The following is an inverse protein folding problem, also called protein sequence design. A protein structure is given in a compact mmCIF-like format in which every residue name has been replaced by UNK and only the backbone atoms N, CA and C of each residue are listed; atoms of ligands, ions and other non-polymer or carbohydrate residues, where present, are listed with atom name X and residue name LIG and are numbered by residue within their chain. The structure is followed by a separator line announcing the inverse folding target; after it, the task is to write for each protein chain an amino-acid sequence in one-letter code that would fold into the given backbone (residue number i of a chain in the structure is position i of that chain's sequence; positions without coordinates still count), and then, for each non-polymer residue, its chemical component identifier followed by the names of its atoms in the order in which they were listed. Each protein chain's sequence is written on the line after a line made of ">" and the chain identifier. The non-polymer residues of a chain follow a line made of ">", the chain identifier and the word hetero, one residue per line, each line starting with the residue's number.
data_IF_663878947371
#
_entry.id   IF_663878947371
#
_cell.length_a   1.000
_cell.length_b   1.000
_cell.length_c   1.000
_cell.angle_alpha   90.00
_cell.angle_beta   90.00
_cell.angle_gamma   90.00
#
_symmetry.space_group_name_H-M   'P 1'
#
loop_
_entity.id
_entity.type
_entity.pdbx_description
1 polymer ?
#
# COMPACT_ATOMS: atom_id res chain seq x y z
N UNK A 1 35.92 52.23 -7.79
CA UNK A 1 34.36 51.31 -7.87
C UNK A 1 33.59 51.90 -9.18
N UNK A 2 33.83 50.73 -10.55
CA UNK A 2 33.03 50.83 -12.07
C UNK A 2 31.82 50.85 -11.40
N UNK A 3 31.12 51.68 -11.82
CA UNK A 3 29.34 51.85 -11.92
C UNK A 3 28.84 50.75 -13.42
N UNK A 4 28.44 49.63 -13.18
CA UNK A 4 27.86 48.95 -13.97
C UNK A 4 26.73 49.38 -14.47
N UNK A 5 26.34 49.73 -15.80
CA UNK A 5 25.21 50.84 -15.98
C UNK A 5 24.72 49.88 -17.31
N UNK A 6 23.85 48.41 -16.60
CA UNK A 6 22.94 47.68 -17.71
C UNK A 6 21.78 48.79 -17.93
N UNK A 7 21.69 48.62 -19.19
CA UNK A 7 20.77 49.27 -20.08
C UNK A 7 19.48 48.42 -19.98
N UNK A 8 18.48 48.89 -19.60
CA UNK A 8 16.61 47.99 -19.49
C UNK A 8 16.97 46.97 -20.41
N UNK A 9 17.18 46.96 -21.84
CA UNK A 9 17.82 46.10 -22.66
C UNK A 9 18.33 45.15 -22.76
N UNK A 10 19.14 45.09 -21.99
CA UNK A 10 20.50 44.52 -21.68
C UNK A 10 20.08 43.29 -20.46
N UNK A 11 19.65 44.26 -19.35
CA UNK A 11 18.58 42.99 -18.56
C UNK A 11 17.43 42.15 -19.09
N UNK A 12 16.63 42.86 -19.76
CA UNK A 12 15.49 41.90 -20.43
C UNK A 12 15.96 40.80 -21.01
N UNK A 13 17.37 40.71 -21.72
CA UNK A 13 18.07 39.70 -22.72
C UNK A 13 18.55 39.25 -21.46
N UNK A 14 19.55 39.02 -20.39
CA UNK A 14 19.96 38.21 -19.96
C UNK A 14 19.17 37.63 -18.56
N UNK A 15 18.13 38.23 -18.20
CA UNK A 15 16.72 37.77 -17.82
C UNK A 15 16.10 36.92 -18.46
N UNK A 16 15.82 36.88 -19.34
CA UNK A 16 15.26 35.89 -20.30
C UNK A 16 15.74 34.85 -20.80
N UNK A 17 17.25 35.32 -21.01
CA UNK A 17 18.28 33.86 -21.08
C UNK A 17 18.56 32.94 -19.88
N UNK A 18 18.85 33.75 -18.57
CA UNK A 18 18.60 33.01 -17.50
C UNK A 18 17.50 31.94 -17.13
N UNK A 19 16.04 33.30 -17.63
CA UNK A 19 14.90 32.35 -17.47
C UNK A 19 15.18 30.86 -18.39
N UNK A 20 15.40 30.71 -19.12
CA UNK A 20 15.15 30.14 -21.02
C UNK A 20 16.09 28.80 -19.89
N UNK A 21 17.32 29.25 -19.61
CA UNK A 21 18.63 28.11 -18.69
C UNK A 21 18.04 27.31 -17.86
N UNK A 22 17.06 28.17 -16.94
CA UNK A 22 16.65 27.74 -15.89
C UNK A 22 15.65 26.88 -16.23
N UNK A 23 14.97 26.86 -17.32
CA UNK A 23 13.91 26.12 -17.80
C UNK A 23 14.10 24.50 -18.46
N UNK A 24 15.19 25.38 -19.33
CA UNK A 24 15.72 23.92 -19.88
C UNK A 24 16.16 23.11 -19.18
N UNK A 25 17.39 23.70 -18.34
CA UNK A 25 18.22 22.70 -17.02
C UNK A 25 17.34 22.30 -15.63
N UNK A 26 16.09 22.70 -15.84
CA UNK A 26 14.72 22.10 -14.57
C UNK A 26 14.30 21.20 -15.29
N UNK A 27 13.69 21.67 -16.79
CA UNK A 27 13.19 20.42 -17.88
C UNK A 27 13.94 19.09 -17.66
N UNK A 28 15.18 18.93 -18.10
CA UNK A 28 15.95 18.43 -18.20
C UNK A 28 15.88 17.08 -16.86
N UNK A 29 16.28 18.19 -16.18
CA UNK A 29 16.38 17.55 -14.51
C UNK A 29 15.01 16.86 -13.93
N UNK A 30 14.08 17.19 -14.50
CA UNK A 30 12.76 16.75 -14.30
C UNK A 30 12.39 15.62 -15.34
N UNK A 31 13.05 15.37 -16.72
CA UNK A 31 12.66 14.50 -17.27
C UNK A 31 13.65 13.35 -17.09
N UNK A 32 14.50 13.39 -16.36
CA UNK A 32 15.23 12.42 -15.82
C UNK A 32 15.11 11.55 -14.95
N UNK A 33 14.14 12.30 -13.97
CA UNK A 33 13.52 11.63 -12.60
C UNK A 33 12.15 11.51 -13.19
N UNK A 34 11.60 11.12 -14.43
CA UNK A 34 10.86 9.93 -14.52
C UNK A 34 10.42 8.91 -13.80
N UNK A 35 10.78 9.32 -12.36
CA UNK A 35 10.65 8.32 -11.54
C UNK A 35 9.27 6.98 -11.92
N UNK A 36 9.36 6.17 -12.56
CA UNK A 36 8.41 5.00 -12.91
C UNK A 36 7.42 4.71 -11.58
N UNK A 37 6.05 5.44 -12.02
CA UNK A 37 5.35 5.36 -11.20
C UNK A 37 4.90 3.88 -10.74
N UNK A 38 5.64 4.20 -9.35
CA UNK A 38 5.72 2.38 -8.35
C UNK A 38 4.24 2.25 -8.48
N UNK A 39 3.74 1.01 -9.12
CA UNK A 39 2.36 0.40 -8.85
C UNK A 39 1.88 0.54 -7.54
N UNK A 40 1.03 1.84 -7.19
CA UNK A 40 0.82 1.57 -5.83
C UNK A 40 -0.45 0.58 -5.48
N UNK A 41 -0.44 0.13 -4.57
CA UNK A 41 -1.14 -0.25 -3.74
C UNK A 41 -2.88 0.64 -3.74
N UNK A 42 -3.74 0.46 -4.32
CA UNK A 42 -5.10 1.44 -4.45
C UNK A 42 -6.31 0.94 -3.78
N UNK A 43 -6.96 1.63 -3.04
CA UNK A 43 -7.69 1.43 -2.28
C UNK A 43 -8.87 0.66 -3.50
N UNK A 44 -9.82 -0.50 -2.20
CA UNK A 44 -10.80 -1.10 -3.07
C UNK A 44 -11.38 -0.43 -4.03
N UNK A 45 -12.01 -1.34 -5.04
CA UNK A 45 -12.66 -0.95 -6.20
C UNK A 45 -11.95 0.11 -7.16
N UNK A 46 -10.69 0.36 -7.58
CA UNK A 46 -10.08 1.09 -7.49
C UNK A 46 -9.46 0.41 -9.59
N UNK A 47 -10.45 1.64 -10.44
CA UNK A 47 -10.57 1.45 -11.73
C UNK A 47 -8.96 1.12 -12.20
N UNK A 48 -8.44 0.80 -13.26
CA UNK A 48 -7.08 0.97 -14.13
C UNK A 48 -6.63 2.32 -13.70
N UNK A 49 -5.01 1.87 -13.67
CA UNK A 49 -4.23 3.19 -12.79
C UNK A 49 -4.29 4.80 -13.92
N UNK A 50 -4.11 4.71 -14.86
CA UNK A 50 -4.51 5.84 -16.16
C UNK A 50 -5.60 6.04 -16.06
N UNK A 51 -6.70 5.71 -15.65
CA UNK A 51 -8.16 5.93 -15.26
C UNK A 51 -8.47 6.12 -14.11
N UNK A 52 -7.65 5.90 -13.48
CA UNK A 52 -7.91 6.41 -11.62
C UNK A 52 -7.12 7.42 -11.51
N UNK A 53 -6.33 7.92 -12.06
CA UNK A 53 -5.53 9.30 -11.62
C UNK A 53 -6.31 10.00 -12.71
N UNK A 54 -7.16 9.69 -13.76
CA UNK A 54 -7.97 10.65 -14.51
C UNK A 54 -9.01 11.54 -13.69
N UNK A 55 -9.94 10.55 -13.15
CA UNK A 55 -11.35 10.27 -12.25
C UNK A 55 -10.92 11.22 -10.92
N UNK A 56 -9.66 10.29 -10.44
CA UNK A 56 -9.36 10.82 -8.99
C UNK A 56 -9.34 12.34 -8.79
N UNK A 57 -10.67 12.97 -8.28
CA UNK A 57 -10.12 14.65 -7.72
C UNK A 57 -9.63 14.93 -6.88
N UNK A 58 -9.06 13.73 -6.25
CA UNK A 58 -8.19 14.19 -4.74
C UNK A 58 -9.10 14.32 -3.38
N UNK A 59 -10.38 14.25 -3.08
CA UNK A 59 -11.68 14.84 -2.47
C UNK A 59 -11.41 14.49 -1.19
N UNK A 60 -10.78 13.12 -0.84
CA UNK A 60 -10.06 12.41 0.14
C UNK A 60 -11.41 11.73 1.55
N UNK A 61 -12.75 11.64 0.51
CA UNK A 61 -13.81 11.30 1.47
C UNK A 61 -13.23 9.45 1.90
N UNK A 62 -13.10 8.90 0.85
CA UNK A 62 -12.41 7.34 0.96
C UNK A 62 -11.41 7.02 2.49
N UNK A 63 -10.97 8.40 2.17
CA UNK A 63 -9.54 8.22 3.64
C UNK A 63 -10.58 8.57 5.05
N UNK A 64 -11.17 9.61 4.97
CA UNK A 64 -12.27 9.96 6.08
C UNK A 64 -13.32 9.13 6.21
N UNK A 65 -13.81 8.16 5.28
CA UNK A 65 -14.37 6.87 5.75
C UNK A 65 -14.12 5.68 6.05
N UNK A 66 -12.87 5.53 6.62
CA UNK A 66 -11.53 4.38 6.47
C UNK A 66 -11.82 3.78 7.84
N UNK A 67 -12.53 2.50 8.28
CA UNK A 67 -12.56 2.71 10.07
C UNK A 67 -11.53 1.89 10.37
N UNK A 68 -10.18 1.85 9.50
CA UNK A 68 -8.83 1.35 9.44
C UNK A 68 -7.79 2.35 9.76
N UNK A 69 -7.64 3.33 9.41
CA UNK A 69 -6.80 4.71 8.65
C UNK A 69 -6.10 4.09 7.80
N UNK A 70 -6.33 2.73 6.54
CA UNK A 70 -5.66 1.84 6.02
C UNK A 70 -5.24 3.42 5.03
N UNK A 71 -5.67 4.48 4.74
CA UNK A 71 -5.73 4.97 3.16
C UNK A 71 -4.77 6.06 3.82
N UNK A 72 -3.76 6.37 2.61
CA UNK A 72 -3.17 7.54 2.88
C UNK A 72 -3.54 8.63 1.40
N UNK A 73 -3.20 9.75 1.65
CA UNK A 73 -2.65 10.33 0.56
C UNK A 73 -1.20 10.61 -0.33
N UNK A 74 -1.28 10.35 -1.59
CA UNK A 74 0.61 10.42 -1.79
C UNK A 74 0.88 11.73 -1.92
N UNK A 75 2.45 11.81 -1.16
CA UNK A 75 3.20 13.14 -1.03
C UNK A 75 3.77 13.70 -2.69
N UNK A 76 4.52 14.79 -2.37
CA UNK A 76 4.89 15.28 -3.89
C UNK A 76 6.23 14.47 -4.10
N UNK A 77 7.14 14.32 -2.79
CA UNK A 77 8.21 13.38 -3.12
C UNK A 77 8.06 11.87 -3.85
N UNK A 78 6.58 11.02 -3.91
CA UNK A 78 5.97 10.06 -4.51
C UNK A 78 5.85 10.00 -6.31
N UNK A 79 6.09 11.10 -6.57
CA UNK A 79 6.06 11.27 -8.18
C UNK A 79 4.80 10.97 -8.84
N UNK A 80 4.12 10.65 -9.92
CA UNK A 80 3.38 10.89 -10.60
C UNK A 80 1.92 10.53 -9.60
N UNK A 81 0.91 11.57 -9.75
CA UNK A 81 -0.30 10.97 -8.80
C UNK A 81 -0.24 11.85 -7.44
N UNK A 82 0.54 13.12 -7.15
CA UNK A 82 -0.16 13.42 -6.28
C UNK A 82 -0.95 13.68 -5.71
N UNK A 83 -1.55 13.65 -3.76
CA UNK A 83 -2.67 13.81 -3.26
C UNK A 83 -4.09 12.64 -3.62
N UNK A 84 -3.37 11.77 -4.73
CA UNK A 84 -4.18 10.95 -5.17
C UNK A 84 -4.23 9.35 -3.90
N UNK A 85 -5.57 8.96 -3.46
CA UNK A 85 -5.25 7.95 -2.19
C UNK A 85 -4.44 6.47 -2.66
N UNK A 86 -3.63 5.97 -1.56
CA UNK A 86 -3.06 4.68 -1.92
C UNK A 86 -3.37 4.00 -0.32
N UNK A 87 -2.94 2.83 -0.07
CA UNK A 87 -2.53 2.22 1.10
C UNK A 87 -1.22 1.48 1.40
N UNK A 88 -0.13 2.15 2.46
CA UNK A 88 1.14 1.45 2.54
C UNK A 88 0.97 0.03 3.73
N UNK A 89 0.94 -1.24 2.87
CA UNK A 89 1.01 -2.46 3.65
C UNK A 89 2.14 -2.57 4.71
N UNK A 90 3.29 -1.57 4.47
CA UNK A 90 4.18 -2.06 5.57
C UNK A 90 3.85 -1.48 7.24
N UNK A 91 2.81 -0.30 6.82
CA UNK A 91 2.55 0.54 8.28
C UNK A 91 0.80 -0.32 8.37
N UNK A 92 -0.40 0.21 7.45
CA UNK A 92 -1.73 -0.11 7.49
C UNK A 92 -2.21 -1.21 6.35
N UNK A 93 -2.59 -2.43 6.33
CA UNK A 93 -3.22 -2.98 5.31
C UNK A 93 -4.89 -2.06 4.82
N UNK A 94 -5.40 -2.98 4.33
CA UNK A 94 -6.86 -3.03 3.91
C UNK A 94 -7.60 -3.85 4.87
N UNK A 95 -8.41 -4.23 5.50
CA UNK A 95 -9.22 -5.29 6.49
C UNK A 95 -10.72 -5.65 5.68
N UNK A 96 -10.89 -5.16 4.49
CA UNK A 96 -12.15 -5.46 3.68
C UNK A 96 -13.01 -5.38 4.58
N UNK A 97 -13.74 -4.46 4.28
CA UNK A 97 -14.71 -3.90 5.45
C UNK A 97 -15.97 -4.01 4.89
N UNK A 98 -16.77 -4.67 5.36
CA UNK A 98 -18.12 -5.00 4.71
C UNK A 98 -18.78 -3.86 4.08
N UNK A 99 -19.28 -4.06 3.18
CA UNK A 99 -20.31 -2.86 2.60
C UNK A 99 -18.61 -1.75 1.78
N UNK A 100 -17.57 -2.14 2.05
CA UNK A 100 -16.85 -1.22 1.50
C UNK A 100 -16.61 0.52 1.11
N UNK A 101 -16.54 1.05 2.67
CA UNK A 101 -17.44 2.44 2.83
C UNK A 101 -16.75 3.16 2.19
N UNK A 102 -15.26 3.14 1.71
CA UNK A 102 -14.10 3.98 0.89
C UNK A 102 -15.03 4.05 -0.57
N UNK A 103 -15.17 3.25 -0.93
CA UNK A 103 -16.16 2.72 -2.52
C UNK A 103 -17.55 3.71 -2.59
N UNK A 104 -18.25 3.81 -1.85
CA UNK A 104 -19.52 4.28 -1.28
C UNK A 104 -19.23 5.95 -1.57
N UNK A 105 -18.36 5.94 -1.01
CA UNK A 105 -17.88 7.56 -0.63
C UNK A 105 -16.97 8.10 -1.69
N UNK A 106 -16.87 7.59 -2.58
CA UNK A 106 -16.42 7.87 -3.73
C UNK A 106 -17.33 8.63 -4.96
N UNK A 107 -17.37 10.13 -5.30
CA UNK A 107 -18.20 10.79 -5.81
C UNK A 107 -17.50 11.20 -7.62
N UNK A 108 -16.42 10.31 -7.39
CA UNK A 108 -15.90 10.51 -9.43
C UNK A 108 -15.81 9.37 -9.71
N UNK A 109 -16.24 7.95 -9.48
CA UNK A 109 -16.11 6.64 -9.75
C UNK A 109 -14.51 6.32 -10.22
N UNK A 110 -13.90 7.16 -9.21
CA UNK A 110 -12.48 6.45 -9.77
C UNK A 110 -12.15 5.17 -8.51
N UNK A 111 -13.19 4.82 -7.26
CA UNK A 111 -13.54 3.26 -7.02
C UNK A 111 -14.64 3.24 -7.50
N UNK A 112 -14.61 2.08 -8.28
CA UNK A 112 -15.93 1.60 -9.51
C UNK A 112 -17.04 0.84 -7.84
N UNK A 113 -17.75 1.73 -8.01
CA UNK A 113 -19.39 1.23 -7.52
C UNK A 113 -19.83 -0.15 -7.37
N UNK A 114 -19.36 -0.97 -9.03
CA UNK A 114 -19.28 -2.43 -8.60
C UNK A 114 -18.62 -3.72 -7.53
N UNK A 115 -17.82 -2.89 -7.13
CA UNK A 115 -17.28 -3.49 -5.79
C UNK A 115 -17.79 -3.55 -4.20
N UNK A 116 -18.93 -4.41 -4.16
CA UNK A 116 -19.56 -4.08 -3.15
C UNK A 116 -19.13 -4.94 -1.76
N UNK A 117 -18.15 -5.92 -1.59
CA UNK A 117 -18.34 -7.15 -1.19
C UNK A 117 -16.82 -7.48 -0.85
N UNK A 118 -16.50 -8.11 -0.03
CA UNK A 118 -14.78 -8.54 -0.26
C UNK A 118 -14.72 -8.86 -1.10
N UNK A 119 -14.80 -9.62 -1.25
CA UNK A 119 -14.60 -10.71 -2.72
C UNK A 119 -14.79 -10.12 -3.98
N UNK A 120 -15.10 -8.98 -4.21
CA UNK A 120 -14.99 -7.98 -5.35
C UNK A 120 -13.56 -7.28 -5.55
N UNK A 121 -13.28 -7.20 -4.40
CA UNK A 121 -11.83 -6.51 -4.17
C UNK A 121 -10.93 -6.91 -4.45
N UNK A 122 -10.06 -6.81 -5.86
CA UNK A 122 -9.17 -7.19 -6.82
C UNK A 122 -8.00 -5.83 -6.45
N UNK A 123 -7.09 -5.71 -5.71
CA UNK A 123 -6.18 -4.43 -5.07
C UNK A 123 -4.65 -5.12 -5.81
N UNK A 124 -4.51 -6.82 -5.28
CA UNK A 124 -3.41 -7.11 -6.08
C UNK A 124 -3.55 -8.58 -5.57
N UNK A 125 -2.21 -9.34 -5.54
CA UNK A 125 -1.84 -10.73 -5.11
C UNK A 125 -0.47 -10.78 -3.85
N UNK A 126 -0.72 -11.43 -2.41
CA UNK A 126 0.07 -11.60 -2.05
C UNK A 126 0.90 -12.39 -2.11
N UNK A 127 2.37 -12.18 -2.04
CA UNK A 127 2.97 -13.25 -2.72
C UNK A 127 4.64 -13.67 -1.43
N UNK A 128 4.89 -14.71 -0.84
CA UNK A 128 6.20 -15.25 -0.02
C UNK A 128 7.37 -14.83 -0.75
N UNK A 129 7.72 -13.40 -0.49
CA UNK A 129 8.72 -12.91 -1.24
C UNK A 129 10.26 -13.10 -0.62
N UNK A 130 9.86 -13.77 0.48
CA UNK A 130 11.26 -13.83 1.27
C UNK A 130 11.42 -14.87 2.24
N UNK A 131 11.49 -15.94 1.43
CA UNK A 131 10.99 -17.45 2.25
C UNK A 131 12.26 -17.36 3.28
N UNK A 132 13.04 -17.40 3.39
CA UNK A 132 14.01 -17.05 4.64
C UNK A 132 13.83 -16.77 5.27
N UNK A 133 13.63 -15.75 5.29
CA UNK A 133 13.42 -14.58 6.37
C UNK A 133 11.88 -15.29 7.31
N UNK A 134 10.88 -16.18 6.88
CA UNK A 134 9.74 -16.90 6.91
C UNK A 134 9.35 -17.22 8.64
N UNK A 135 9.44 -16.80 9.48
CA UNK A 135 9.31 -17.24 10.70
C UNK A 135 7.96 -18.93 11.09
N UNK A 136 7.57 -19.25 10.15
CA UNK A 136 6.40 -20.61 10.15
C UNK A 136 7.83 -21.14 9.79
N UNK A 137 8.41 -21.19 8.40
CA UNK A 137 9.21 -21.94 8.10
C UNK A 137 10.58 -22.50 8.60
N UNK A 138 10.90 -21.34 9.31
CA UNK A 138 12.28 -21.52 10.28
C UNK A 138 11.87 -22.28 11.95
N UNK A 139 10.47 -22.35 12.02
CA UNK A 139 10.05 -22.69 13.23
C UNK A 139 10.38 -21.94 14.06
N UNK A 140 10.74 -20.43 14.48
CA UNK A 140 11.15 -19.57 14.72
C UNK A 140 9.88 -18.80 15.90
N UNK A 141 9.81 -18.55 16.69
CA UNK A 141 8.78 -18.20 17.53
C UNK A 141 8.27 -16.49 17.12
N UNK A 142 7.08 -16.46 17.32
CA UNK A 142 6.60 -15.10 17.29
C UNK A 142 8.07 -13.93 18.41
N UNK A 143 8.52 -13.11 17.85
CA UNK A 143 9.05 -12.52 18.59
C UNK A 143 8.48 -11.50 20.10
N UNK A 144 9.03 -11.09 20.93
CA UNK A 144 7.93 -9.91 22.28
C UNK A 144 8.99 -8.69 21.31
N UNK A 145 7.60 -8.32 21.25
CA UNK A 145 6.81 -6.87 20.78
C UNK A 145 6.85 -6.60 19.47
N UNK A 146 6.34 -7.56 18.90
CA UNK A 146 6.51 -7.64 17.05
C UNK A 146 5.49 -6.49 16.54
N UNK A 147 4.45 -6.15 17.31
CA UNK A 147 3.31 -5.92 16.89
C UNK A 147 3.66 -3.97 17.82
N UNK A 148 4.32 -3.41 18.13
CA UNK A 148 4.82 -2.44 18.50
C UNK A 148 4.43 -1.44 17.45
N UNK A 149 5.09 -1.22 16.63
CA UNK A 149 4.66 -0.69 15.20
C UNK A 149 3.20 -0.26 15.10
N UNK A 150 2.04 -1.46 15.61
CA UNK A 150 0.75 -1.39 15.76
C UNK A 150 0.14 -0.32 16.49
N UNK A 151 0.73 -0.74 17.85
CA UNK A 151 0.65 0.16 18.73
C UNK A 151 0.69 1.30 18.87
N UNK A 152 1.80 1.87 18.37
CA UNK A 152 2.39 2.83 17.50
C UNK A 152 1.65 3.99 16.76
N UNK A 153 0.89 3.05 15.78
CA UNK A 153 0.30 3.41 14.83
C UNK A 153 -0.89 3.91 15.48
N UNK A 154 -1.71 2.84 16.10
CA UNK A 154 -3.20 3.62 17.30
C UNK A 154 -2.94 4.33 17.75
N UNK A 155 -1.71 4.41 19.26
CA UNK A 155 -1.31 5.10 19.51
C UNK A 155 -1.53 7.12 19.28
N UNK A 156 -0.68 6.92 17.36
CA UNK A 156 -0.67 8.05 16.86
C UNK A 156 -1.83 8.69 16.04
N UNK A 157 -3.02 7.61 16.23
CA UNK A 157 -4.49 7.61 15.09
C UNK A 157 -5.02 8.97 15.99
N UNK A 158 -5.68 9.66 15.76
CA UNK A 158 -6.60 10.34 16.13
C UNK A 158 -7.91 9.30 15.89
N UNK A 159 -9.15 9.52 16.96
CA UNK A 159 -10.69 8.58 16.60
C UNK A 159 -10.49 7.25 16.16
N UNK A 160 -9.70 6.41 17.31
CA UNK A 160 -9.26 4.90 16.97
C UNK A 160 -10.63 4.61 17.24
N UNK A 161 -10.99 3.42 16.21
CA UNK A 161 -12.31 3.12 16.15
C UNK A 161 -11.90 1.54 17.19
N UNK A 162 -13.61 1.23 17.31
CA UNK A 162 -13.29 -0.47 17.67
C UNK A 162 -12.93 -1.11 16.99
N UNK A 163 -12.76 -1.23 16.26
CA UNK A 163 -12.42 -2.42 14.74
C UNK A 163 -11.10 -2.67 15.16
N UNK A 164 -10.32 -1.42 15.12
CA UNK A 164 -8.78 -1.19 15.11
C UNK A 164 -8.50 -1.90 16.35
N UNK A 165 -8.88 -1.65 17.28
CA UNK A 165 -8.55 -2.19 18.50
C UNK A 165 -9.17 -3.88 19.04
N UNK A 166 -9.86 -4.05 18.46
CA UNK A 166 -10.13 -5.93 18.20
C UNK A 166 -9.35 -6.38 17.41
N UNK A 167 -8.47 -5.63 16.16
CA UNK A 167 -7.88 -6.31 15.78
C UNK A 167 -6.26 -6.27 16.52
N UNK A 168 -5.67 -5.46 16.79
CA UNK A 168 -4.76 -5.05 17.74
C UNK A 168 -4.94 -6.05 19.14
N UNK A 169 -6.29 -6.03 20.01
CA UNK A 169 -6.17 -7.22 20.73
C UNK A 169 -5.71 -8.56 20.38
N UNK A 170 -6.63 -9.05 19.14
CA UNK A 170 -6.21 -10.12 18.77
C UNK A 170 -4.58 -10.87 18.36
N UNK A 171 -3.68 -9.55 18.20
CA UNK A 171 -2.31 -10.09 17.62
C UNK A 171 -1.66 -9.92 19.19
N UNK A 172 -1.97 -9.54 20.21
CA UNK A 172 -1.27 -9.18 21.09
C UNK A 172 -0.79 -10.37 21.90
N UNK A 173 -1.87 -11.43 21.57
CA UNK A 173 -1.23 -12.62 22.34
C UNK A 173 -0.37 -13.72 21.41
N UNK A 174 0.02 -13.09 20.36
CA UNK A 174 0.95 -14.08 19.38
C UNK A 174 2.16 -14.09 19.51
N UNK A 175 3.01 -13.55 21.10
CA UNK A 175 4.27 -13.25 21.48
C UNK A 175 5.06 -14.62 21.71
N UNK A 176 5.69 -15.25 21.49
CA UNK A 176 6.11 -16.84 21.94
C UNK A 176 5.49 -18.40 20.89
N UNK A 177 4.57 -18.14 20.14
CA UNK A 177 3.59 -18.71 19.55
C UNK A 177 4.44 -18.93 18.42
N UNK A 178 3.81 -20.27 17.46
CA UNK A 178 4.17 -20.22 16.28
C UNK A 178 3.58 -19.77 15.65
N UNK A 179 4.43 -19.11 14.77
CA UNK A 179 4.01 -17.92 13.59
C UNK A 179 3.19 -18.25 12.32
N UNK A 180 1.29 -18.11 12.67
CA UNK A 180 0.68 -18.28 11.70
C UNK A 180 0.07 -16.70 11.35
N UNK A 181 0.70 -15.73 12.01
CA UNK A 181 -0.16 -14.65 11.99
C UNK A 181 -0.76 -13.73 10.59
N UNK A 182 -0.47 -14.49 9.37
CA UNK A 182 -0.14 -14.19 7.74
C UNK A 182 -1.88 -14.57 7.54
N UNK A 183 -1.91 -15.81 8.11
CA UNK A 183 -2.89 -16.54 7.31
C UNK A 183 -4.41 -16.01 8.37
N UNK A 184 -3.77 -15.68 9.79
CA UNK A 184 -5.10 -16.18 10.47
C UNK A 184 -5.30 -14.27 11.00
N UNK A 185 -4.84 -13.19 10.28
CA UNK A 185 -5.26 -11.88 10.06
C UNK A 185 -6.22 -11.84 8.69
N UNK A 186 -6.06 -13.06 8.01
CA UNK A 186 -6.88 -12.88 6.46
C UNK A 186 -8.45 -12.04 6.56
N UNK A 187 -8.10 -11.07 5.69
CA UNK A 187 -9.93 -10.15 6.08
C UNK A 187 -11.39 -11.24 4.91
N UNK A 188 -10.74 -12.46 4.18
CA UNK A 188 -11.48 -12.96 3.69
C UNK A 188 -12.63 -13.84 4.43
N UNK A 189 -13.92 -13.73 4.26
CA UNK A 189 -14.46 -14.48 4.95
C UNK A 189 -14.69 -15.63 4.90
N UNK A 190 -13.66 -16.32 3.69
CA UNK A 190 -13.62 -18.03 4.03
C UNK A 190 -11.74 -17.46 3.73
N UNK A 191 -10.99 -17.81 5.01
CA UNK A 191 -9.29 -17.44 4.60
C UNK A 191 -8.82 -18.65 4.08
N UNK A 192 -9.12 -19.78 4.02
CA UNK A 192 -9.27 -20.75 3.25
C UNK A 192 -8.95 -20.57 1.51
N UNK A 193 -9.69 -19.90 1.16
CA UNK A 193 -9.97 -19.82 -0.41
C UNK A 193 -8.51 -18.50 -0.82
N UNK A 194 -7.93 -17.88 0.59
CA UNK A 194 -7.07 -16.94 0.30
C UNK A 194 -5.42 -16.90 0.55
N UNK A 195 -5.49 -17.80 1.78
CA UNK A 195 -4.06 -17.58 2.24
C UNK A 195 -4.57 -18.89 3.07
N UNK A 196 -3.62 -20.16 3.25
CA UNK A 196 -3.81 -21.14 4.39
C UNK A 196 -1.80 -21.64 4.80
N UNK A 197 -1.52 -21.67 5.79
CA UNK A 197 -0.31 -22.66 6.29
C UNK A 197 -0.49 -24.02 5.97
N UNK A 198 0.80 -24.37 5.03
CA UNK A 198 0.91 -25.79 4.60
C UNK A 198 2.11 -25.80 5.31
N UNK A 199 2.51 -27.42 5.50
CA UNK A 199 4.19 -27.99 5.89
C UNK A 199 4.92 -27.62 4.69
N UNK A 200 5.94 -27.18 5.26
CA UNK A 200 7.26 -26.94 4.21
C UNK A 200 8.11 -28.05 4.66
N UNK A 201 9.50 -28.00 3.21
CA UNK A 201 9.98 -28.98 3.26
C UNK A 201 10.89 -29.03 4.40
N UNK A 202 11.95 -28.28 5.11
CA UNK A 202 12.12 -27.77 6.25
C UNK A 202 11.60 -28.31 7.45
N UNK A 203 10.14 -28.85 7.41
CA UNK A 203 9.28 -29.19 8.70
C UNK A 203 8.43 -28.43 9.49
N UNK A 204 8.68 -26.59 8.96
CA UNK A 204 8.12 -26.20 9.39
C UNK A 204 6.71 -25.42 8.44
N UNK A 205 6.01 -24.66 8.55
CA UNK A 205 4.42 -24.20 8.02
C UNK A 205 5.27 -22.88 6.86
N UNK A 206 4.71 -22.68 5.70
CA UNK A 206 4.49 -21.63 4.74
C UNK A 206 3.41 -21.16 4.60
N UNK A 207 2.87 -19.77 4.47
CA UNK A 207 1.96 -19.63 3.96
C UNK A 207 1.82 -19.84 2.32
N UNK A 208 0.58 -20.59 1.85
CA UNK A 208 -0.07 -20.61 0.85
C UNK A 208 -0.72 -19.78 0.30
N UNK A 209 -1.00 -19.05 -0.69
CA UNK A 209 -1.83 -17.60 -1.52
C UNK A 209 -3.06 -18.83 -2.17
N UNK A 210 -3.69 -18.45 -2.73
CA UNK A 210 -5.26 -19.09 -3.55
C UNK A 210 -5.63 -17.51 -4.41
N UNK A 211 -6.33 -18.13 -5.57
CA UNK A 211 -7.01 -17.08 -6.42
C UNK A 211 -8.06 -15.98 -5.27
N UNK A 212 -8.84 -17.05 -4.23
CA UNK A 212 -9.42 -15.88 -3.20
C UNK A 212 -8.73 -14.60 -2.72
N UNK A 213 -7.11 -14.59 -2.83
CA UNK A 213 -6.35 -13.56 -2.31
C UNK A 213 -6.87 -12.35 -2.80
N UNK A 214 -7.10 -11.27 -2.26
CA UNK A 214 -7.76 -9.90 -2.60
C UNK A 214 -6.66 -8.55 -2.36
N UNK A 215 -5.05 -9.13 -2.28
CA UNK A 215 -3.76 -8.50 -2.24
C UNK A 215 -4.36 -6.94 -1.13
N UNK A 216 -5.10 -7.13 -0.25
CA UNK A 216 -5.60 -6.11 0.68
C UNK A 216 -4.18 -5.52 1.69
N UNK A 217 -2.57 -6.75 1.90
CA UNK A 217 -2.16 -6.28 2.60
C UNK A 217 -2.05 -6.17 3.77
N UNK A 218 -3.39 -6.62 4.57
CA UNK A 218 -3.12 -6.84 6.24
C UNK A 218 -1.91 -8.06 6.51
N UNK A 219 -1.65 -9.12 5.81
CA UNK A 219 -0.52 -10.52 6.13
C UNK A 219 0.49 -9.36 5.98
N UNK A 220 1.31 -8.47 5.12
CA UNK A 220 2.33 -7.62 4.84
C UNK A 220 2.82 -7.06 5.93
N UNK A 221 1.32 -6.46 6.85
CA UNK A 221 1.48 -5.17 7.94
C UNK A 221 1.94 -6.53 8.79
N UNK A 222 1.44 -7.04 9.58
CA UNK A 222 1.31 -7.91 10.67
C UNK A 222 3.04 -9.17 10.66
N UNK A 223 3.44 -9.03 9.24
CA UNK A 223 4.56 -10.01 9.31
C UNK A 223 5.49 -9.34 10.26
N UNK A 224 6.05 -10.24 11.62
CA UNK A 224 7.32 -10.03 12.19
C UNK A 224 8.62 -10.25 11.87
N UNK A 225 8.53 -9.85 10.93
CA UNK A 225 10.37 -9.60 10.36
C UNK A 225 10.38 -8.44 9.81
N UNK A 226 11.67 -7.78 10.38
CA UNK A 226 12.25 -6.28 10.47
C UNK A 226 11.94 -5.87 8.71
N UNK A 227 11.94 -6.79 7.56
CA UNK A 227 11.43 -7.10 6.05
C UNK A 227 10.24 -7.67 6.02
N UNK A 228 8.98 -7.98 5.85
CA UNK A 228 8.42 -8.68 5.53
C UNK A 228 8.70 -9.65 4.78
N UNK A 229 7.82 -11.04 5.22
CA UNK A 229 8.59 -12.25 4.48
C UNK A 229 7.46 -12.00 3.08
N UNK A 230 6.03 -11.64 3.32
CA UNK A 230 5.31 -11.84 2.42
C UNK A 230 4.81 -10.62 2.06
N UNK A 231 4.72 -10.30 0.85
CA UNK A 231 4.32 -8.74 0.32
C UNK A 231 2.74 -8.72 -0.94
N UNK A 232 2.86 -7.93 -0.56
CA UNK A 232 1.44 -7.54 -1.99
C UNK A 232 2.44 -6.87 -3.10
N UNK A 233 1.53 -7.43 -4.10
CA UNK A 233 2.29 -7.01 -5.53
C UNK A 233 0.98 -6.12 -6.31
N UNK A 234 1.05 -4.72 -6.21
CA UNK A 234 -0.26 -3.45 -6.51
C UNK A 234 -0.74 -4.15 -8.10
N UNK A 235 -2.26 -4.30 -8.25
CA UNK A 235 -2.56 -4.24 -9.51
C UNK A 235 -2.18 -5.98 -10.34
N UNK A 236 -1.72 -6.75 -9.70
CA UNK A 236 -1.47 -8.49 -10.56
C UNK A 236 -2.77 -9.17 -9.77
N UNK A 237 -3.11 -9.76 -10.82
CA UNK A 237 -3.83 -11.06 -10.63
C UNK A 237 -3.00 -12.72 -9.81
N UNK A 238 -4.34 -13.39 -9.16
CA UNK A 238 -3.50 -14.50 -8.77
C UNK A 238 -2.87 -15.19 -10.13
N UNK A 239 -3.51 -15.24 -11.10
CA UNK A 239 -3.59 -15.99 -12.73
C UNK A 239 -2.02 -15.28 -13.02
N UNK A 240 -2.10 -14.30 -13.23
CA UNK A 240 -0.56 -13.44 -13.69
C UNK A 240 0.80 -13.88 -13.18
N UNK A 241 0.04 -13.82 -11.58
CA UNK A 241 1.55 -13.96 -10.89
C UNK A 241 1.77 -15.81 -10.96
N UNK A 242 0.57 -16.35 -10.79
CA UNK A 242 1.36 -17.95 -10.22
C UNK A 242 1.10 -18.89 -11.82
N UNK A 243 0.40 -18.53 -13.10
CA UNK A 243 0.33 -19.21 -13.77
C UNK A 243 1.47 -19.41 -14.82
N UNK A 244 2.05 -18.35 -14.51
CA UNK A 244 3.42 -18.02 -15.11
C UNK A 244 4.80 -18.82 -14.97
N UNK A 245 4.48 -19.37 -13.58
CA UNK A 245 5.68 -20.15 -12.76
C UNK A 245 5.49 -22.04 -13.17
N UNK A 246 4.32 -22.55 -13.82
CA UNK A 246 3.65 -23.36 -13.84
C UNK A 246 4.63 -23.75 -14.69
#
# INVERSE_FOLDING_TARGET
>A
MAKIKTDRREFIKYSTLGVLGVVFAGGFVFSTQAVKAENRLRPPGAVNEKEFLALCIKCGQCLQVCPYHSIKLSDIGMGHGVGTPYIDANERGCYACTAVPCVLACPSGALDHSCEKAEDIKMGIAVLEFPDTCLGISKTPVPKGYNEKMHQFIDGTRNVTELELKVLEKFDQYEGKACTLCADICPIPNPLSAITMVPDKKGGQRPEIYDGCIGCGACQEVCPTSTPSIVVKPRVTYEQFYSEKV
#
